data_IF_317031743855
#
_entry.id   IF_317031743855
#
_cell.length_a   1.000
_cell.length_b   1.000
_cell.length_c   1.000
_cell.angle_alpha   90.00
_cell.angle_beta   90.00
_cell.angle_gamma   90.00
#
_symmetry.space_group_name_H-M   'P 1'
#
loop_
_entity.id
_entity.type
_entity.pdbx_description
1 polymer ?
#
# COMPACT_ATOMS: atom_id res chain seq x y z
N UNK A 1 -8.45 25.87 14.63
CA UNK A 1 -7.73 24.44 14.28
C UNK A 1 -8.17 24.53 12.53
N UNK A 2 -7.33 24.37 11.88
CA UNK A 2 -6.88 23.67 10.45
C UNK A 2 -7.56 23.16 10.07
N UNK A 3 -8.99 22.90 8.75
CA UNK A 3 -9.91 21.96 8.54
C UNK A 3 -9.14 20.68 8.61
N UNK A 4 -7.86 20.65 7.86
CA UNK A 4 -6.82 19.58 7.77
C UNK A 4 -6.88 19.25 9.01
N UNK A 5 -6.45 19.35 10.35
CA UNK A 5 -6.13 18.55 10.66
C UNK A 5 -7.64 18.21 11.97
N UNK A 6 -8.86 18.89 11.89
CA UNK A 6 -9.77 17.78 12.15
C UNK A 6 -10.16 16.66 11.64
N UNK A 7 -10.19 16.83 10.23
CA UNK A 7 -10.24 15.39 8.93
C UNK A 7 -8.72 14.76 9.52
N UNK A 8 -7.82 14.99 9.96
CA UNK A 8 -7.02 14.03 10.39
C UNK A 8 -7.38 13.09 11.91
N UNK A 9 -8.01 14.05 12.59
CA UNK A 9 -8.21 13.13 14.17
C UNK A 9 -9.15 12.42 13.52
N UNK A 10 -10.34 13.04 13.12
CA UNK A 10 -11.91 12.14 12.32
C UNK A 10 -11.17 10.87 12.28
N UNK A 11 -10.41 10.67 10.55
CA UNK A 11 -9.89 9.55 10.18
C UNK A 11 -9.03 9.04 11.16
N UNK A 12 -8.09 9.25 11.85
CA UNK A 12 -7.50 8.16 13.09
C UNK A 12 -8.72 7.75 14.15
N UNK A 13 -9.42 8.40 15.04
CA UNK A 13 -10.53 8.18 15.63
C UNK A 13 -11.53 6.85 14.89
N UNK A 14 -11.83 6.93 13.44
CA UNK A 14 -12.54 6.33 12.55
C UNK A 14 -11.43 4.61 12.72
N UNK A 15 -10.53 4.85 12.12
CA UNK A 15 -9.50 3.55 12.18
C UNK A 15 -9.57 2.80 13.77
N UNK A 16 -9.40 3.98 14.65
CA UNK A 16 -9.61 3.12 16.17
C UNK A 16 -11.15 2.33 16.11
N UNK A 17 -12.13 3.04 16.08
CA UNK A 17 -13.42 2.62 15.60
C UNK A 17 -13.55 1.33 15.69
N UNK A 18 -13.17 1.21 13.99
CA UNK A 18 -12.77 0.01 13.42
C UNK A 18 -12.32 -1.03 13.81
N UNK A 19 -11.16 -0.79 14.29
CA UNK A 19 -10.39 -1.45 15.15
C UNK A 19 -10.90 -2.04 16.48
N UNK A 20 -11.55 -1.08 17.24
CA UNK A 20 -12.54 -1.73 18.31
C UNK A 20 -13.17 -2.45 18.28
N UNK A 21 -14.48 -2.60 17.35
CA UNK A 21 -15.19 -3.37 16.58
C UNK A 21 -14.66 -4.65 16.53
N UNK A 22 -13.87 -4.46 15.57
CA UNK A 22 -12.77 -6.00 15.25
C UNK A 22 -12.46 -6.90 16.18
N UNK A 23 -12.07 -5.96 17.57
CA UNK A 23 -11.46 -6.20 18.59
C UNK A 23 -12.03 -7.77 19.09
N UNK A 24 -13.39 -7.70 18.96
CA UNK A 24 -14.11 -8.83 19.49
C UNK A 24 -14.45 -10.25 18.78
N UNK A 25 -14.00 -9.57 17.61
CA UNK A 25 -13.94 -11.02 16.24
C UNK A 25 -12.58 -11.69 16.22
N UNK A 26 -11.25 -10.64 16.73
CA UNK A 26 -9.87 -11.26 16.80
C UNK A 26 -9.83 -11.82 18.23
N UNK A 27 -10.79 -12.25 19.07
CA UNK A 27 -9.98 -12.49 20.99
C UNK A 27 -10.74 -13.80 20.87
N UNK A 28 -10.06 -14.62 21.66
CA UNK A 28 -10.08 -16.06 21.85
C UNK A 28 -8.76 -16.85 21.60
N UNK A 29 -8.59 -16.99 20.61
CA UNK A 29 -7.28 -17.44 19.89
C UNK A 29 -5.97 -17.16 19.24
N UNK A 30 -4.94 -17.15 19.05
CA UNK A 30 -3.91 -16.59 18.43
C UNK A 30 -4.11 -16.53 16.95
N UNK A 31 -5.21 -17.79 16.49
CA UNK A 31 -5.21 -17.55 14.94
C UNK A 31 -6.58 -16.93 14.32
N UNK A 32 -7.14 -16.72 15.83
CA UNK A 32 -8.54 -15.36 15.46
C UNK A 32 -7.74 -14.07 15.30
N UNK A 33 -6.65 -14.13 15.57
CA UNK A 33 -6.06 -12.43 16.00
C UNK A 33 -4.92 -12.60 14.09
N UNK A 34 -4.11 -13.56 14.26
CA UNK A 34 -3.27 -13.58 13.32
C UNK A 34 -3.60 -14.18 11.74
N UNK A 35 -4.65 -14.79 11.87
CA UNK A 35 -5.55 -15.27 10.51
C UNK A 35 -6.75 -14.70 10.24
N UNK A 36 -7.28 -13.72 11.40
CA UNK A 36 -8.63 -13.63 11.56
C UNK A 36 -9.97 -14.81 10.83
N UNK A 37 -9.06 -15.85 12.37
CA UNK A 37 -10.03 -16.91 12.69
C UNK A 37 -10.27 -17.81 11.37
N UNK A 38 -9.36 -17.76 10.11
CA UNK A 38 -10.15 -18.15 8.63
C UNK A 38 -11.14 -17.85 7.88
N UNK A 39 -11.59 -16.50 8.32
CA UNK A 39 -12.97 -15.86 7.84
C UNK A 39 -13.30 -15.06 6.72
N UNK A 40 -12.32 -14.38 6.62
CA UNK A 40 -11.89 -14.05 5.45
C UNK A 40 -12.84 -14.29 4.43
N UNK A 41 -13.84 -12.99 3.80
CA UNK A 41 -14.45 -13.47 2.33
C UNK A 41 -13.62 -12.94 1.41
N UNK A 42 -14.02 -13.44 0.04
CA UNK A 42 -12.96 -12.81 -1.09
C UNK A 42 -12.95 -11.49 -1.27
N UNK A 43 -14.26 -10.63 -1.20
CA UNK A 43 -13.84 -8.90 -1.41
C UNK A 43 -13.10 -8.36 -0.06
N UNK A 44 -12.54 -8.77 1.39
CA UNK A 44 -11.28 -8.71 2.31
C UNK A 44 -10.83 -8.99 1.88
N UNK A 45 -10.32 -10.35 1.08
CA UNK A 45 -8.92 -10.70 0.70
C UNK A 45 -8.75 -9.80 0.06
N UNK A 46 -9.62 -9.17 -1.18
CA UNK A 46 -9.45 -8.65 -1.85
C UNK A 46 -8.48 -7.26 -1.88
N UNK A 47 -9.27 -6.80 -0.89
CA UNK A 47 -9.17 -5.23 -0.18
C UNK A 47 -7.88 -5.18 0.75
N UNK A 48 -7.50 -5.91 1.21
CA UNK A 48 -6.47 -6.29 2.34
C UNK A 48 -5.31 -6.65 1.33
N UNK A 49 -4.90 -7.23 -0.11
CA UNK A 49 -3.94 -7.13 -0.83
C UNK A 49 -3.79 -5.94 -1.65
N UNK A 50 -4.88 -5.27 -2.20
CA UNK A 50 -4.69 -4.30 -2.48
C UNK A 50 -3.92 -3.09 -1.28
N UNK A 51 -4.24 -3.15 -0.47
CA UNK A 51 -3.85 -2.67 0.67
C UNK A 51 -2.62 -2.58 1.02
N UNK A 52 -2.02 -4.11 1.07
CA UNK A 52 -0.86 -4.03 1.25
C UNK A 52 -0.10 -3.82 0.08
N UNK A 53 -0.22 -3.69 -1.42
CA UNK A 53 0.28 -3.23 -2.17
C UNK A 53 0.29 -1.76 -2.48
N UNK A 54 -0.40 -1.44 -2.32
CA UNK A 54 -1.42 -0.24 -3.15
C UNK A 54 -0.84 1.15 -1.63
N UNK A 55 0.12 1.09 -1.33
CA UNK A 55 0.91 1.68 -0.09
C UNK A 55 1.65 3.18 -0.63
N UNK A 56 2.56 3.69 0.22
CA UNK A 56 3.20 4.81 -0.04
C UNK A 56 4.34 5.01 -1.25
N UNK A 57 4.85 3.21 -1.29
CA UNK A 57 5.75 2.80 -2.12
C UNK A 57 4.86 2.89 -3.86
N UNK A 58 3.71 2.15 -4.09
CA UNK A 58 3.37 2.07 -5.46
C UNK A 58 2.05 3.78 -5.68
N UNK A 59 2.04 4.33 -5.06
CA UNK A 59 1.60 5.70 -5.11
C UNK A 59 2.90 6.81 -5.02
N UNK A 60 3.07 6.97 -3.56
CA UNK A 60 3.91 8.19 -3.57
C UNK A 60 5.37 7.64 -4.68
N UNK A 61 6.25 6.66 -4.57
CA UNK A 61 7.46 6.31 -4.30
C UNK A 61 7.24 6.23 -6.64
N UNK A 62 5.45 5.50 -6.62
CA UNK A 62 5.70 5.35 -8.46
C UNK A 62 5.05 7.19 -8.88
N UNK A 63 4.73 7.98 -8.31
CA UNK A 63 4.80 9.13 -8.79
C UNK A 63 5.97 10.42 -8.92
N UNK A 64 7.00 9.71 -7.62
CA UNK A 64 8.25 10.31 -7.44
C UNK A 64 9.11 9.62 -8.68
N UNK A 65 8.83 8.52 -9.54
CA UNK A 65 9.65 8.06 -10.28
C UNK A 65 9.15 8.46 -11.59
N UNK A 66 8.14 8.71 -11.77
CA UNK A 66 7.45 9.10 -12.77
C UNK A 66 7.51 10.29 -13.26
N UNK A 67 8.14 11.36 -12.20
CA UNK A 67 8.49 13.18 -12.18
C UNK A 67 9.87 12.93 -12.29
N UNK A 68 10.56 11.68 -12.82
CA UNK A 68 11.70 11.61 -13.84
C UNK A 68 11.92 10.36 -15.36
N UNK A 69 10.95 10.21 -14.91
CA UNK A 69 11.14 8.87 -15.84
C UNK A 69 9.95 8.66 -16.96
N UNK A 70 8.49 9.18 -16.47
CA UNK A 70 7.09 9.36 -17.57
C UNK A 70 6.56 8.40 -16.97
N UNK A 71 5.49 8.36 -17.47
CA UNK A 71 4.09 6.89 -17.34
C UNK A 71 4.81 5.70 -17.17
N UNK A 72 5.99 5.08 -17.54
CA UNK A 72 6.63 3.63 -17.71
C UNK A 72 7.18 3.46 -15.93
N UNK A 73 7.03 4.60 -15.03
CA UNK A 73 7.02 3.83 -13.83
C UNK A 73 5.49 3.69 -13.37
N UNK A 74 4.60 3.24 -13.90
CA UNK A 74 3.25 2.88 -13.44
C UNK A 74 3.80 1.01 -13.45
N UNK A 75 4.41 0.61 -14.35
CA UNK A 75 5.04 -0.55 -14.06
C UNK A 75 5.34 -1.14 -12.71
N UNK A 76 5.14 -0.64 -11.64
CA UNK A 76 6.00 -1.12 -10.77
C UNK A 76 5.13 -1.64 -9.88
N UNK A 77 3.61 -0.96 -9.92
CA UNK A 77 2.53 -0.83 -9.70
C UNK A 77 1.96 -2.27 -10.67
N UNK A 78 1.92 -2.08 -11.58
CA UNK A 78 1.46 -3.57 -12.52
C UNK A 78 2.02 -4.59 -12.46
N UNK A 79 3.36 -4.81 -11.72
CA UNK A 79 3.79 -6.07 -11.82
C UNK A 79 3.73 -6.45 -10.25
N UNK A 80 3.41 -5.91 -9.37
CA UNK A 80 2.52 -6.09 -7.94
C UNK A 80 1.23 -6.81 -8.29
N UNK A 81 0.30 -5.94 -9.52
CA UNK A 81 -0.54 -6.48 -9.73
C UNK A 81 -0.84 -7.94 -10.49
N UNK A 82 0.01 -7.81 -10.96
CA UNK A 82 0.56 -9.73 -11.58
C UNK A 82 0.78 -10.50 -10.86
N UNK A 83 2.03 -10.01 -9.85
CA UNK A 83 2.51 -11.12 -8.89
C UNK A 83 0.86 -11.56 -7.90
N UNK A 84 0.36 -10.73 -7.82
CA UNK A 84 -0.90 -11.03 -6.89
C UNK A 84 -1.73 -11.67 -7.93
N UNK A 85 -2.15 -11.56 -9.01
CA UNK A 85 -2.63 -12.23 -9.98
C UNK A 85 -2.39 -13.79 -10.40
N UNK A 86 -1.15 -13.88 -10.35
CA UNK A 86 -0.40 -15.17 -9.85
C UNK A 86 0.02 -15.90 -9.08
N UNK A 87 -0.46 -15.33 -7.86
CA UNK A 87 -0.47 -15.77 -6.57
C UNK A 87 -1.50 -16.49 -6.22
N UNK A 88 -2.79 -15.92 -6.81
CA UNK A 88 -3.80 -16.50 -6.85
C UNK A 88 -4.44 -17.39 -7.30
N UNK A 89 -3.85 -17.43 -8.89
CA UNK A 89 -4.03 -18.92 -9.77
C UNK A 89 -3.30 -19.99 -9.56
N UNK A 90 -2.28 -19.68 -9.12
CA UNK A 90 -1.06 -20.57 -8.84
C UNK A 90 -1.12 -21.53 -7.43
N UNK A 91 -0.77 -20.24 -6.30
CA UNK A 91 -0.78 -20.72 -4.76
C UNK A 91 -1.51 -20.82 -4.07
N UNK A 92 -1.90 -19.64 -4.12
CA UNK A 92 -3.20 -19.59 -2.92
C UNK A 92 -4.29 -20.68 -2.77
N UNK A 93 -4.52 -21.14 -3.39
CA UNK A 93 -5.45 -23.13 -2.93
C UNK A 93 -4.63 -23.57 -2.36
N UNK A 94 -3.21 -24.02 -2.95
CA UNK A 94 -2.15 -24.46 -2.37
C UNK A 94 -1.80 -24.81 -0.84
N UNK A 95 -1.40 -23.57 -0.74
CA UNK A 95 -1.12 -22.29 0.40
C UNK A 95 -2.77 -22.72 1.59
N UNK A 96 -3.32 -22.26 1.19
CA UNK A 96 -4.81 -22.47 1.85
C UNK A 96 -4.85 -23.75 2.56
N UNK A 97 -4.61 -24.86 1.31
CA UNK A 97 -5.00 -26.45 1.82
C UNK A 97 -4.10 -26.94 2.60
N UNK A 98 -2.89 -26.50 2.90
CA UNK A 98 -1.88 -26.95 4.01
C UNK A 98 -1.80 -26.68 5.58
N UNK A 99 -3.18 -25.80 5.61
CA UNK A 99 -3.50 -25.40 6.99
C UNK A 99 -1.87 -24.86 7.88
N UNK A 100 -1.33 -24.47 7.05
CA UNK A 100 0.26 -23.58 8.23
C UNK A 100 -0.34 -21.92 8.24
N UNK A 101 0.64 -21.96 9.34
CA UNK A 101 0.30 -20.44 9.93
C UNK A 101 1.25 -19.25 9.47
N UNK A 102 2.31 -20.23 8.94
CA UNK A 102 3.48 -18.93 8.30
C UNK A 102 4.05 -19.78 7.78
N UNK A 103 4.98 -19.23 6.84
CA UNK A 103 6.12 -19.34 5.59
C UNK A 103 7.35 -20.49 6.81
N UNK A 104 7.22 -19.75 7.64
CA UNK A 104 8.56 -20.46 8.06
C UNK A 104 8.38 -22.34 8.53
N UNK A 105 6.89 -22.34 9.05
CA UNK A 105 6.45 -23.92 9.03
C UNK A 105 6.56 -24.52 7.74
N UNK A 106 6.26 -24.03 6.50
CA UNK A 106 6.49 -24.22 5.34
C UNK A 106 8.11 -25.19 5.00
N UNK A 107 8.51 -24.50 6.10
CA UNK A 107 10.34 -24.34 5.57
C UNK A 107 10.37 -25.80 6.31
N UNK A 108 10.08 -25.66 7.37
CA UNK A 108 10.22 -26.50 8.79
C UNK A 108 10.01 -28.03 8.07
N UNK A 109 8.67 -28.29 7.56
CA UNK A 109 8.30 -29.46 7.16
C UNK A 109 8.72 -29.56 5.75
N UNK A 110 9.39 -29.33 4.96
CA UNK A 110 10.43 -29.56 3.83
C UNK A 110 12.11 -29.45 4.55
N UNK A 111 12.75 -29.44 5.25
CA UNK A 111 14.10 -28.57 5.10
C UNK A 111 14.84 -28.80 6.38
N UNK A 112 15.80 -28.25 6.61
CA UNK A 112 16.76 -28.11 7.93
C UNK A 112 16.23 -27.30 8.81
N UNK A 113 16.37 -27.34 10.57
CA UNK A 113 16.44 -26.56 11.14
C UNK A 113 17.13 -25.04 11.12
N UNK A 114 18.47 -25.41 10.43
CA UNK A 114 19.34 -24.56 9.89
C UNK A 114 18.92 -23.27 8.85
N UNK A 115 17.94 -23.85 7.62
CA UNK A 115 17.23 -23.70 6.59
C UNK A 115 15.73 -22.35 7.57
N UNK A 116 15.16 -23.02 8.29
CA UNK A 116 14.12 -22.32 9.24
C UNK A 116 14.49 -21.22 9.83
N UNK A 117 15.58 -21.18 10.66
CA UNK A 117 16.35 -19.57 11.24
C UNK A 117 16.77 -18.71 10.32
N UNK A 118 17.25 -19.36 9.37
CA UNK A 118 17.75 -18.40 8.07
C UNK A 118 16.60 -17.81 7.41
N UNK A 119 15.35 -18.74 7.57
CA UNK A 119 14.08 -18.24 6.92
C UNK A 119 13.37 -16.91 8.28
N UNK A 120 13.13 -17.12 8.91
CA UNK A 120 13.04 -16.44 10.16
C UNK A 120 13.60 -15.23 9.67
N UNK A 121 15.36 -15.12 10.04
CA UNK A 121 16.11 -14.09 10.03
C UNK A 121 15.58 -13.01 8.96
N UNK A 122 15.74 -13.71 7.67
CA UNK A 122 15.39 -13.08 6.41
C UNK A 122 14.11 -12.25 6.21
N UNK A 123 13.09 -12.70 6.69
CA UNK A 123 11.49 -12.56 6.87
C UNK A 123 11.23 -11.25 7.64
N UNK A 124 12.14 -11.45 8.89
CA UNK A 124 12.36 -10.33 9.85
C UNK A 124 12.61 -9.22 9.52
N UNK A 125 13.95 -9.02 8.79
CA UNK A 125 14.77 -8.20 7.83
C UNK A 125 13.54 -7.69 6.58
N UNK A 126 13.71 -8.16 6.26
CA UNK A 126 12.73 -7.75 4.83
C UNK A 126 11.06 -6.80 5.28
N UNK A 127 10.26 -7.07 6.17
CA UNK A 127 9.27 -6.53 7.10
C UNK A 127 10.15 -5.86 8.01
N UNK A 128 10.96 -5.29 8.37
CA UNK A 128 11.71 -4.32 9.06
C UNK A 128 11.86 -3.01 8.11
N UNK A 129 12.42 -3.65 7.02
CA UNK A 129 12.88 -2.69 5.86
C UNK A 129 11.06 -2.23 5.28
N UNK A 130 10.21 -2.86 4.86
CA UNK A 130 9.45 -2.66 4.29
C UNK A 130 8.27 -1.64 5.03
N UNK A 131 8.45 -1.76 6.61
CA UNK A 131 7.68 -0.85 7.53
C UNK A 131 8.53 0.68 8.05
N UNK A 132 9.39 0.25 7.79
CA UNK A 132 10.41 1.87 7.69
C UNK A 132 9.96 2.44 6.76
N UNK A 133 10.11 1.77 4.94
CA UNK A 133 9.64 2.35 4.40
C UNK A 133 7.85 3.46 4.38
N UNK A 134 6.98 2.63 4.76
CA UNK A 134 5.84 3.19 5.03
C UNK A 134 5.61 4.18 6.74
N UNK A 135 6.75 4.03 7.17
CA UNK A 135 7.10 5.72 8.32
C UNK A 135 7.27 7.15 7.46
N UNK A 136 8.39 6.21 6.57
CA UNK A 136 9.03 7.74 6.22
C UNK A 136 7.60 8.01 5.60
N UNK A 137 7.02 7.40 4.41
CA UNK A 137 6.14 7.70 3.55
C UNK A 137 5.09 8.65 4.47
N UNK A 138 4.55 8.25 5.91
CA UNK A 138 3.66 8.64 6.48
C UNK A 138 4.19 10.16 7.44
N UNK A 139 5.32 10.25 7.38
CA UNK A 139 6.17 11.25 7.89
C UNK A 139 6.03 12.49 6.94
N UNK A 140 6.65 11.72 5.98
CA UNK A 140 6.45 13.13 4.68
C UNK A 140 5.12 13.70 4.26
N UNK A 141 4.14 12.74 4.18
CA UNK A 141 2.60 13.14 4.10
C UNK A 141 2.51 13.79 5.28
N UNK A 142 2.52 14.09 6.16
CA UNK A 142 2.15 14.23 7.36
C UNK A 142 2.58 15.81 7.51
N UNK A 143 3.94 16.07 7.34
CA UNK A 143 4.77 17.61 7.59
C UNK A 143 4.47 18.11 5.80
N UNK A 144 3.59 17.64 4.89
CA UNK A 144 3.72 18.12 3.77
C UNK A 144 2.25 18.89 3.56
N UNK A 145 1.21 18.36 4.88
CA UNK A 145 0.05 19.01 4.65
C UNK A 145 -0.17 19.59 5.81
N UNK A 146 0.78 19.78 6.99
CA UNK A 146 0.54 20.22 8.40
C UNK A 146 2.06 20.84 9.07
N UNK A 147 2.83 21.58 7.87
CA UNK A 147 4.31 21.62 7.99
C UNK A 147 4.35 22.64 9.14
N UNK A 148 3.39 23.08 9.91
CA UNK A 148 3.31 24.25 11.25
C UNK A 148 3.55 23.28 12.50
N UNK A 149 2.41 21.90 12.58
CA UNK A 149 2.42 20.90 13.54
C UNK A 149 3.15 19.71 13.66
N UNK A 150 3.22 19.40 12.07
CA UNK A 150 4.03 18.62 11.98
C UNK A 150 5.51 18.47 11.58
N UNK A 151 7.03 18.39 12.50
CA UNK A 151 8.06 18.09 11.60
C UNK A 151 8.13 16.53 11.31
N UNK A 152 8.90 15.95 10.09
CA UNK A 152 9.52 15.03 9.54
C UNK A 152 8.83 13.89 10.36
N UNK A 153 10.05 13.75 11.48
CA UNK A 153 10.25 13.19 12.55
C UNK A 153 9.40 12.89 13.54
N UNK A 154 8.21 13.94 14.00
CA UNK A 154 6.98 13.55 14.64
C UNK A 154 5.91 12.86 13.92
N UNK A 155 5.92 13.21 12.63
CA UNK A 155 4.69 12.91 11.55
C UNK A 155 5.03 11.04 11.28
N UNK A 156 6.52 10.65 11.70
CA UNK A 156 7.34 9.59 11.42
C UNK A 156 6.28 8.70 12.92
N UNK A 157 6.83 9.43 13.81
CA UNK A 157 6.17 8.69 15.11
C UNK A 157 4.68 8.46 15.15
N UNK A 158 3.56 9.72 14.93
CA UNK A 158 2.53 9.80 15.15
C UNK A 158 2.04 8.59 14.06
N UNK A 159 2.55 8.51 12.92
CA UNK A 159 1.88 7.31 11.82
C UNK A 159 2.17 5.68 12.78
N UNK A 160 3.84 5.94 13.02
CA UNK A 160 3.90 4.46 13.41
C UNK A 160 3.51 4.34 15.08
N UNK A 161 2.41 5.40 16.08
CA UNK A 161 2.16 4.93 16.92
C UNK A 161 0.52 4.65 16.33
N UNK A 162 -0.35 5.12 15.12
CA UNK A 162 -1.47 4.94 14.78
C UNK A 162 -1.88 3.61 14.38
N UNK A 163 -1.04 3.45 13.50
CA UNK A 163 -0.89 1.69 12.88
C UNK A 163 -0.48 0.66 13.15
N UNK A 164 0.79 0.97 14.80
CA UNK A 164 0.71 -0.42 15.78
C UNK A 164 -0.36 -0.41 16.74
N UNK A 165 -1.15 0.52 16.79
CA UNK A 165 -2.11 0.94 17.73
C UNK A 165 -3.43 0.06 17.18
N UNK A 166 -3.57 0.18 15.91
CA UNK A 166 -4.79 -0.11 15.23
C UNK A 166 -4.39 -2.45 14.90
N UNK A 167 -3.42 -2.20 14.50
CA UNK A 167 -3.19 -3.59 14.42
C UNK A 167 -3.13 -4.08 15.87
N UNK A 168 -2.55 -3.83 17.14
CA UNK A 168 -2.49 -4.37 18.41
C UNK A 168 -3.71 -4.93 19.21
N UNK A 169 -5.07 -4.00 18.70
CA UNK A 169 -6.16 -3.98 18.96
C UNK A 169 -7.13 -5.00 18.61
N UNK A 170 -7.19 -4.98 17.21
CA UNK A 170 -7.85 -6.18 16.58
C UNK A 170 -7.22 -7.17 15.50
N UNK A 171 -5.37 -7.16 15.68
CA UNK A 171 -5.13 -8.10 14.92
C UNK A 171 -5.75 -8.00 13.23
N UNK A 172 -5.82 -8.81 12.55
CA UNK A 172 -5.92 -9.52 11.32
C UNK A 172 -7.23 -8.86 10.40
N UNK A 173 -8.13 -8.77 11.64
CA UNK A 173 -9.55 -8.54 11.53
C UNK A 173 -9.52 -6.82 11.46
N UNK A 174 -9.07 -6.38 12.33
CA UNK A 174 -8.89 -4.61 12.00
C UNK A 174 -7.97 -4.40 11.43
N UNK A 175 -6.87 -5.17 11.09
CA UNK A 175 -6.15 -4.70 9.49
C UNK A 175 -6.93 -4.82 7.78
N UNK A 176 -7.82 -5.74 8.02
CA UNK A 176 -9.08 -5.73 6.58
C UNK A 176 -9.76 -5.36 6.46
N UNK A 177 -10.47 -4.49 7.64
CA UNK A 177 -11.66 -3.31 7.75
C UNK A 177 -11.36 -2.10 7.41
N UNK A 178 -10.11 -1.82 8.48
CA UNK A 178 -9.69 -0.66 7.91
C UNK A 178 -9.02 -0.42 6.76
N UNK A 179 -8.58 -0.99 6.08
CA UNK A 179 -8.42 -1.45 4.50
C UNK A 179 -8.71 -1.32 3.60
N UNK A 180 -10.60 -1.11 4.40
CA UNK A 180 -11.63 -0.98 3.28
C UNK A 180 -12.08 0.47 3.03
N UNK A 181 -11.71 0.80 4.57
CA UNK A 181 -11.81 2.71 4.33
C UNK A 181 -10.77 3.04 3.04
N UNK A 182 -9.22 2.52 3.58
CA UNK A 182 -8.30 3.50 3.28
C UNK A 182 -8.64 3.58 1.74
N UNK A 183 -9.17 2.01 1.41
CA UNK A 183 -8.82 1.59 -0.02
C UNK A 183 -9.94 2.90 -1.27
N UNK A 184 -10.92 2.65 -0.37
CA UNK A 184 -12.09 3.73 -0.80
C UNK A 184 -11.79 5.22 -0.82
N UNK A 185 -11.17 5.51 -0.33
CA UNK A 185 -10.38 7.24 -0.03
C UNK A 185 -9.23 7.02 -0.88
N UNK A 186 -8.15 6.06 -1.30
CA UNK A 186 -7.33 5.75 -2.34
C UNK A 186 -7.81 6.19 -3.66
N UNK A 187 -9.11 5.24 -3.94
CA UNK A 187 -9.80 5.38 -5.44
C UNK A 187 -10.11 6.82 -5.52
N UNK A 188 -10.90 7.11 -4.44
CA UNK A 188 -12.28 8.13 -4.78
C UNK A 188 -10.73 9.30 -4.68
N UNK A 189 -10.02 9.40 -4.02
CA UNK A 189 -9.11 10.64 -3.89
C UNK A 189 -7.79 10.49 -5.16
N UNK A 190 -7.39 9.65 -5.76
CA UNK A 190 -6.74 9.40 -7.21
C UNK A 190 -7.31 9.79 -8.27
N UNK A 191 -8.87 9.33 -8.43
CA UNK A 191 -9.25 9.48 -9.52
C UNK A 191 -9.72 10.77 -9.65
N UNK A 192 -10.04 11.77 -8.49
CA UNK A 192 -10.70 12.99 -7.88
C UNK A 192 -9.31 13.85 -8.28
N UNK A 193 -8.25 13.20 -8.08
CA UNK A 193 -7.14 14.36 -8.52
C UNK A 193 -6.75 14.15 -10.04
N UNK A 194 -6.49 13.33 -10.72
CA UNK A 194 -6.67 13.05 -12.32
C UNK A 194 -7.55 13.61 -12.70
N UNK A 195 -8.71 13.11 -12.48
CA UNK A 195 -9.68 14.52 -12.73
C UNK A 195 -9.69 15.53 -12.90
N UNK A 196 -9.35 16.09 -12.04
CA UNK A 196 -9.04 17.76 -11.53
C UNK A 196 -8.25 18.21 -12.36
N UNK A 197 -6.70 17.15 -12.65
CA UNK A 197 -5.39 17.80 -12.85
C UNK A 197 -5.88 17.70 -14.52
N UNK A 198 -6.73 16.78 -14.83
CA UNK A 198 -6.76 16.80 -16.65
C UNK A 198 -7.86 17.68 -16.88
N UNK A 199 -8.67 17.88 -16.34
CA UNK A 199 -9.20 19.24 -16.53
C UNK A 199 -8.58 20.89 -16.37
N UNK A 200 -7.52 20.83 -15.44
CA UNK A 200 -6.42 21.63 -14.96
C UNK A 200 -5.82 22.10 -16.52
N UNK A 201 -5.57 21.01 -17.18
CA UNK A 201 -3.93 20.86 -18.11
C UNK A 201 -5.13 21.19 -19.22
N UNK A 202 -6.59 20.99 -19.67
CA UNK A 202 -6.96 20.81 -21.24
C UNK A 202 -7.13 20.10 -21.58
N UNK A 203 -5.69 19.80 -22.28
CA UNK A 203 -5.20 18.58 -23.63
C UNK A 203 -3.52 17.82 -23.06
N UNK A 204 -3.41 16.79 -23.62
CA UNK A 204 -2.51 16.15 -23.37
C UNK A 204 -1.10 16.58 -24.42
N UNK A 205 -1.80 17.79 -25.07
CA UNK A 205 -0.89 18.49 -26.08
C UNK A 205 0.01 19.60 -25.02
N UNK A 206 -1.02 20.35 -24.66
CA UNK A 206 -1.01 20.80 -23.51
C UNK A 206 0.47 20.28 -22.56
N UNK A 207 -0.18 19.20 -21.82
CA UNK A 207 1.22 18.53 -20.89
C UNK A 207 2.25 17.94 -21.48
N UNK A 208 2.17 17.68 -22.90
CA UNK A 208 3.73 17.56 -23.50
C UNK A 208 4.42 18.35 -24.03
N UNK A 209 3.82 19.67 -24.40
CA UNK A 209 4.69 20.95 -24.19
C UNK A 209 4.93 21.41 -23.34
N UNK A 210 4.65 21.06 -22.05
CA UNK A 210 5.08 21.73 -20.78
C UNK A 210 6.28 20.87 -19.93
N UNK A 211 6.70 19.65 -20.74
CA UNK A 211 7.58 18.76 -20.48
C UNK A 211 8.85 18.59 -20.87
N UNK A 212 9.73 18.75 -20.51
CA UNK A 212 11.46 18.56 -21.45
C UNK A 212 11.53 17.23 -22.45
N UNK A 213 11.90 17.61 -23.51
CA UNK A 213 12.41 16.77 -24.73
C UNK A 213 12.74 15.95 -24.25
N UNK A 214 13.84 15.67 -23.72
CA UNK A 214 15.47 14.88 -23.17
C UNK A 214 14.56 13.65 -22.92
N UNK A 215 13.31 13.37 -22.56
CA UNK A 215 12.81 12.19 -21.91
C UNK A 215 11.60 11.26 -22.42
N UNK A 216 11.49 10.04 -22.78
CA UNK A 216 10.13 9.84 -23.40
C UNK A 216 8.67 9.63 -21.93
N UNK A 217 8.23 10.42 -21.94
CA UNK A 217 7.39 11.23 -20.92
C UNK A 217 5.90 10.01 -21.07
N UNK A 218 5.55 9.65 -22.55
CA UNK A 218 4.48 9.09 -22.44
C UNK A 218 4.60 7.63 -23.11
N UNK A 219 5.71 7.19 -23.31
CA UNK A 219 6.21 5.85 -23.52
C UNK A 219 5.70 5.14 -22.08
N UNK A 220 5.05 3.66 -22.21
CA UNK A 220 4.91 2.69 -21.42
C UNK A 220 6.41 1.93 -20.82
N UNK A 221 7.82 2.25 -21.87
CA UNK A 221 8.52 1.18 -21.83
C UNK A 221 9.66 1.78 -21.85
N UNK A 222 9.94 2.99 -22.76
CA UNK A 222 11.18 3.36 -22.88
C UNK A 222 12.16 4.38 -21.63
N UNK A 223 10.90 4.93 -20.75
CA UNK A 223 11.61 5.62 -19.57
C UNK A 223 11.94 4.71 -18.50
N UNK A 224 12.12 3.93 -18.22
CA UNK A 224 12.39 2.92 -17.59
C UNK A 224 13.11 1.68 -18.28
N UNK A 225 12.57 1.57 -19.27
CA UNK A 225 13.44 -0.05 -20.04
C UNK A 225 13.09 -0.95 -20.17
N UNK A 226 12.92 -1.96 -21.09
CA UNK A 226 12.62 -3.76 -20.81
C UNK A 226 12.75 -4.48 -19.99
N UNK A 227 14.69 -4.25 -19.77
CA UNK A 227 15.32 -5.07 -18.72
C UNK A 227 14.35 -4.47 -17.36
N UNK A 228 14.70 -3.14 -16.80
CA UNK A 228 14.07 -2.85 -15.13
C UNK A 228 12.68 -3.70 -14.89
N UNK A 229 11.67 -3.11 -16.13
CA UNK A 229 10.21 -4.09 -16.37
C UNK A 229 10.42 -5.41 -16.01
N UNK A 230 11.25 -5.83 -17.08
CA UNK A 230 11.24 -7.34 -16.62
C UNK A 230 11.77 -7.81 -15.61
N UNK A 231 12.94 -7.27 -14.45
CA UNK A 231 13.12 -7.45 -13.89
C UNK A 231 12.10 -6.76 -11.93
N UNK A 232 11.13 -6.47 -12.60
CA UNK A 232 10.28 -5.79 -11.20
C UNK A 232 9.59 -6.62 -11.33
N UNK A 233 8.76 -6.96 -12.86
CA UNK A 233 7.88 -8.08 -12.65
C UNK A 233 8.03 -9.28 -11.97
N UNK A 234 9.47 -10.24 -12.60
CA UNK A 234 10.52 -11.13 -12.04
C UNK A 234 10.12 -11.11 -10.51
N UNK A 235 11.06 -10.32 -10.05
CA UNK A 235 11.03 -9.64 -8.51
C UNK A 235 9.73 -9.70 -8.01
N UNK A 236 8.61 -8.81 -8.20
CA UNK A 236 7.20 -8.96 -7.19
C UNK A 236 6.48 -10.01 -7.72
N UNK A 237 6.35 -10.54 -8.86
CA UNK A 237 5.90 -12.17 -9.04
C UNK A 237 6.44 -13.10 -7.47
N UNK A 238 7.83 -13.26 -7.62
CA UNK A 238 8.64 -13.75 -6.58
C UNK A 238 8.36 -13.64 -5.53
N UNK A 239 8.15 -12.13 -4.94
CA UNK A 239 7.38 -11.43 -3.50
C UNK A 239 6.07 -11.96 -3.04
N UNK A 240 5.44 -11.51 -4.51
CA UNK A 240 3.99 -12.16 -3.70
C UNK A 240 3.94 -13.61 -3.36
N UNK A 241 4.84 -14.47 -3.63
CA UNK A 241 4.74 -15.64 -3.79
C UNK A 241 5.18 -16.61 -2.33
N UNK A 242 6.32 -15.68 -1.76
CA UNK A 242 7.20 -15.87 -0.73
C UNK A 242 6.91 -14.78 0.15
N UNK A 243 6.38 -13.90 0.21
CA UNK A 243 6.50 -13.15 1.64
C UNK A 243 5.22 -13.68 2.24
N UNK A 244 5.59 -13.51 4.23
CA UNK A 244 4.82 -13.92 4.88
C UNK A 244 3.53 -12.74 5.06
N UNK A 245 3.34 -11.82 4.59
CA UNK A 245 2.30 -10.91 4.84
C UNK A 245 1.15 -11.45 3.82
N UNK A 246 2.23 -11.71 2.82
CA UNK A 246 1.39 -12.52 1.49
C UNK A 246 0.45 -13.60 1.96
N UNK A 247 1.15 -14.55 2.23
CA UNK A 247 0.83 -15.89 2.61
C UNK A 247 -0.36 -15.91 3.56
N UNK A 248 0.13 -15.21 4.71
CA UNK A 248 -0.56 -14.36 5.74
C UNK A 248 -2.04 -14.09 4.96
N UNK A 249 -2.88 -13.37 4.45
CA UNK A 249 -3.87 -13.03 3.44
C UNK A 249 -4.74 -14.23 2.85
N UNK A 250 -3.70 -15.12 2.23
CA UNK A 250 -4.13 -16.30 1.78
C UNK A 250 -5.01 -17.18 2.98
N UNK A 251 -4.13 -17.70 3.88
CA UNK A 251 -4.49 -18.54 5.04
C UNK A 251 -5.36 -18.29 5.43
N UNK A 252 -5.61 -16.87 5.52
CA UNK A 252 -7.10 -16.23 6.49
C UNK A 252 -8.25 -16.61 5.76
N UNK A 253 -7.86 -16.87 4.20
CA UNK A 253 -9.97 -16.88 3.65
C UNK A 253 -9.98 -18.42 4.04
N UNK A 254 -11.16 -17.63 3.89
CA UNK A 254 -13.02 -19.24 4.41
C UNK A 254 -12.76 -20.36 3.64
N UNK A 255 -12.07 -20.37 2.07
CA UNK A 255 -12.05 -21.32 1.99
C UNK A 255 -10.93 -21.02 0.42
N UNK A 256 -10.82 -22.06 -0.47
CA UNK A 256 -9.37 -21.59 -1.60
C UNK A 256 -9.47 -21.33 -2.69
N UNK A 257 -10.88 -21.41 -2.90
CA UNK A 257 -11.87 -20.62 -3.94
C UNK A 257 -12.02 -19.13 -3.86
N UNK A 258 -12.25 -18.90 -2.25
CA UNK A 258 -12.42 -17.84 -1.67
C UNK A 258 -10.86 -16.76 -1.48
N UNK A 259 -9.88 -17.48 -1.32
CA UNK A 259 -8.64 -17.25 -1.53
C UNK A 259 -8.07 -16.39 -2.94
N UNK A 260 -8.11 -17.39 -4.20
CA UNK A 260 -8.46 -17.22 -5.78
C UNK A 260 -9.31 -16.06 -6.35
N UNK A 261 -10.31 -15.89 -5.49
CA UNK A 261 -10.62 -14.91 -5.97
C UNK A 261 -10.35 -13.74 -5.85
N UNK A 262 -9.82 -13.62 -4.12
CA UNK A 262 -9.51 -12.40 -3.57
C UNK A 262 -8.29 -12.02 -4.22
N UNK A 263 -7.06 -12.80 -4.66
CA UNK A 263 -5.94 -12.01 -5.29
C UNK A 263 -6.34 -11.66 -6.47
N UNK A 264 -6.80 -12.81 -6.88
CA UNK A 264 -7.37 -12.24 -8.80
C UNK A 264 -8.17 -10.78 -9.11
N UNK A 265 -9.20 -10.43 -8.00
CA UNK A 265 -9.33 -9.25 -8.21
C UNK A 265 -8.65 -8.04 -7.60
N UNK A 266 -8.13 -8.82 -6.66
CA UNK A 266 -7.24 -7.62 -6.00
C UNK A 266 -6.43 -7.00 -7.12
N UNK A 267 -5.72 -8.12 -7.82
CA UNK A 267 -4.43 -7.91 -8.84
C UNK A 267 -5.15 -7.05 -9.75
N UNK A 268 -6.60 -7.91 -10.35
CA UNK A 268 -7.11 -6.72 -11.73
C UNK A 268 -7.50 -5.07 -10.96
N UNK A 269 -7.31 -4.86 -9.94
CA UNK A 269 -8.02 -3.24 -9.40
C UNK A 269 -6.98 -2.75 -9.16
N UNK A 270 -6.20 -3.63 -8.56
CA UNK A 270 -4.63 -2.27 -8.83
C UNK A 270 -3.73 -2.07 -9.76
N UNK A 271 -4.20 -2.55 -11.24
CA UNK A 271 -4.02 -2.41 -12.24
C UNK A 271 -3.79 -0.77 -12.91
N UNK A 272 -4.97 -0.23 -12.56
CA UNK A 272 -5.30 0.98 -13.29
C UNK A 272 -4.53 1.94 -12.10
N UNK A 273 -4.00 1.33 -10.55
CA UNK A 273 -3.51 2.63 -9.78
C UNK A 273 -2.24 2.91 -10.31
N UNK A 274 -1.86 1.94 -10.95
CA UNK A 274 -0.17 2.39 -11.07
C UNK A 274 -0.03 3.83 -12.21
N UNK A 275 -1.13 3.32 -13.02
CA UNK A 275 -0.73 4.52 -14.36
C UNK A 275 -1.20 5.61 -13.75
N UNK A 276 -2.72 5.85 -13.29
CA UNK A 276 -3.41 6.65 -12.88
C UNK A 276 -1.84 7.61 -11.95
N UNK A 277 -1.29 6.98 -10.86
CA UNK A 277 0.15 7.97 -9.85
C UNK A 277 1.19 7.96 -10.65
N UNK A 278 1.52 7.49 -11.89
CA UNK A 278 2.44 7.73 -12.74
C UNK A 278 1.97 8.69 -13.57
N UNK A 279 0.92 9.10 -13.81
CA UNK A 279 0.20 10.10 -14.50
C UNK A 279 -0.10 11.70 -13.29
N UNK A 280 -0.35 11.18 -12.41
CA UNK A 280 0.15 12.46 -11.41
C UNK A 280 1.42 13.24 -11.31
N UNK A 281 2.01 11.78 -10.95
CA UNK A 281 4.22 12.19 -11.35
C UNK A 281 4.35 13.11 -12.41
N UNK A 282 3.70 12.87 -13.62
CA UNK A 282 4.29 13.17 -15.16
C UNK A 282 3.53 14.93 -15.03
N UNK A 283 2.14 15.05 -14.32
CA UNK A 283 1.37 16.20 -13.89
C UNK A 283 2.11 17.20 -13.16
N UNK A 284 2.93 16.49 -12.00
CA UNK A 284 4.01 17.17 -11.15
C UNK A 284 4.90 17.71 -11.46
N UNK A 285 5.83 17.25 -12.70
CA UNK A 285 6.91 17.62 -13.47
C UNK A 285 6.36 18.91 -14.61
N UNK A 286 5.57 18.85 -15.15
CA UNK A 286 5.33 19.94 -15.82
C UNK A 286 4.71 21.14 -15.20
N UNK A 287 3.96 21.39 -13.82
CA UNK A 287 3.58 22.31 -13.02
C UNK A 287 4.55 22.64 -11.93
N UNK A 288 5.63 21.69 -12.10
CA UNK A 288 6.39 21.91 -10.51
C UNK A 288 7.86 21.42 -10.63
N UNK A 289 8.57 21.98 -11.80
CA UNK A 289 9.78 21.49 -12.49
C UNK A 289 10.89 21.75 -11.56
N UNK A 290 11.07 22.18 -10.54
CA UNK A 290 12.02 22.37 -9.77
C UNK A 290 11.70 21.56 -8.50
N UNK A 291 10.55 21.55 -8.08
CA UNK A 291 10.04 20.17 -7.29
C UNK A 291 11.06 19.66 -6.73
N UNK A 292 11.17 18.83 -5.38
CA UNK A 292 11.75 17.57 -5.20
C UNK A 292 10.21 16.65 -5.35
N UNK A 293 11.41 15.34 -6.16
CA UNK A 293 10.39 14.49 -6.82
C UNK A 293 9.84 13.72 -5.03
N UNK A 294 10.10 13.33 -4.64
CA UNK A 294 9.51 12.58 -3.14
C UNK A 294 8.11 14.01 -2.80
N UNK A 295 8.20 15.04 -3.49
CA UNK A 295 7.13 16.20 -3.15
C UNK A 295 6.00 15.92 -4.07
N UNK A 296 6.30 15.10 -4.73
CA UNK A 296 5.74 15.67 -6.35
C UNK A 296 4.16 15.24 -6.11
N UNK A 297 4.01 13.84 -5.84
CA UNK A 297 2.19 13.59 -5.44
C UNK A 297 2.00 14.58 -4.31
N UNK A 298 2.54 14.73 -3.12
CA UNK A 298 1.56 15.95 -1.84
C UNK A 298 2.13 17.10 -2.96
N UNK A 299 2.56 17.84 -3.42
CA UNK A 299 2.56 19.08 -4.08
C UNK A 299 1.33 18.96 -4.97
N UNK A 300 1.15 18.09 -6.23
CA UNK A 300 0.22 18.50 -6.82
C UNK A 300 -1.33 18.04 -6.24
N UNK A 301 -1.47 17.55 -5.34
CA UNK A 301 -2.71 17.33 -4.30
C UNK A 301 -2.92 18.58 -3.20
N UNK A 302 -1.94 19.18 -2.46
CA UNK A 302 -1.87 20.50 -2.40
C UNK A 302 -2.53 21.66 -3.34
N UNK A 303 -1.89 21.61 -4.34
CA UNK A 303 -2.27 22.41 -5.57
C UNK A 303 -3.58 22.41 -6.51
N UNK A 304 -4.27 21.72 -5.94
CA UNK A 304 -5.94 20.91 -6.12
C UNK A 304 -6.36 22.36 -5.84
N UNK A 305 -6.34 23.36 -4.85
CA UNK A 305 -6.74 24.42 -4.66
C UNK A 305 -7.42 25.52 -5.58
N UNK A 306 -8.41 24.89 -6.23
CA UNK A 306 -9.49 26.05 -7.63
C UNK A 306 -10.47 27.11 -6.06
N UNK A 307 -9.83 28.42 -6.77
CA UNK A 307 -10.72 29.42 -6.22
C UNK A 307 -12.48 28.47 -6.14
N UNK A 308 -13.04 28.63 -4.84
CA UNK A 308 -13.88 28.65 -4.40
C UNK A 308 -14.26 27.26 -3.57
N UNK A 309 -13.42 26.10 -4.24
CA UNK A 309 -13.84 24.51 -3.16
C UNK A 309 -12.35 24.71 -2.09
N UNK A 310 -11.58 25.72 -2.08
CA UNK A 310 -10.73 25.84 -0.89
C UNK A 310 -10.94 25.20 0.34
N UNK A 311 -12.28 25.04 1.15
CA UNK A 311 -12.86 24.15 2.10
C UNK A 311 -13.05 22.91 2.31
N UNK A 312 -13.04 22.06 1.21
CA UNK A 312 -13.24 21.03 1.30
C UNK A 312 -12.29 19.54 0.77
N UNK A 313 -11.67 20.05 0.00
CA UNK A 313 -10.66 19.42 -0.82
C UNK A 313 -9.51 18.97 -0.12
N UNK A 314 -8.87 20.06 0.67
CA UNK A 314 -7.37 19.74 1.13
C UNK A 314 -7.79 18.75 2.32
N UNK A 315 -8.93 18.93 3.13
CA UNK A 315 -9.05 17.35 4.44
C UNK A 315 -9.32 15.89 3.97
N UNK A 316 -10.43 16.20 2.83
CA UNK A 316 -10.51 14.40 2.33
C UNK A 316 -9.13 13.89 1.34
N UNK A 317 -8.05 14.98 0.97
CA UNK A 317 -6.30 14.28 0.84
C UNK A 317 -6.04 14.21 1.96
N UNK A 318 -5.58 14.54 2.63
CA UNK A 318 -5.16 14.62 4.19
C UNK A 318 -5.67 12.85 4.64
N UNK A 319 -7.10 12.50 4.59
CA UNK A 319 -7.13 10.99 5.33
C UNK A 319 -6.97 9.98 3.99
N UNK A 320 -6.74 10.29 2.18
CA UNK A 320 -6.03 9.79 1.47
C UNK A 320 -4.43 9.45 1.57
N UNK A 321 -3.95 10.64 1.76
CA UNK A 321 -2.57 10.19 2.57
C UNK A 321 -2.34 9.35 3.52
N UNK A 322 -2.82 9.40 3.98
CA UNK A 322 -2.71 8.83 5.48
C UNK A 322 -3.13 7.43 5.54
N UNK A 323 -4.54 7.58 4.10
CA UNK A 323 -5.02 5.95 3.93
C UNK A 323 -3.58 5.16 3.10
N UNK A 324 -2.89 6.03 2.27
CA UNK A 324 -2.11 5.36 1.50
C UNK A 324 -0.77 4.59 2.25
N UNK A 325 -0.64 4.87 3.51
CA UNK A 325 0.68 4.61 4.54
C UNK A 325 0.02 3.26 5.29
N UNK A 326 -1.39 3.28 5.94
CA UNK A 326 -2.06 2.43 6.47
C UNK A 326 -2.06 1.29 6.68
N UNK A 327 -1.87 0.09 5.22
CA UNK A 327 -2.51 -1.26 4.99
C UNK A 327 -1.19 -2.63 5.55
N UNK A 328 -0.17 -1.53 5.38
CA UNK A 328 0.94 -2.32 4.89
C UNK A 328 1.86 -2.72 6.48
N UNK A 329 1.69 -1.60 7.09
CA UNK A 329 2.19 -1.50 8.30
C UNK A 329 1.44 -2.28 9.23
N UNK A 330 -0.04 -2.67 9.13
CA UNK A 330 -0.94 -3.80 10.06
C UNK A 330 -0.50 -5.09 9.93
N UNK A 331 -0.64 -5.45 8.52
CA UNK A 331 -0.28 -6.55 7.78
C UNK A 331 1.58 -7.28 8.37
N UNK A 332 2.53 -6.62 8.25
CA UNK A 332 3.74 -6.26 8.50
C UNK A 332 4.01 -6.47 9.84
N UNK A 333 3.40 -5.76 10.78
CA UNK A 333 3.50 -5.91 12.03
C UNK A 333 2.84 -7.47 12.71
N UNK A 334 1.90 -7.76 12.40
CA UNK A 334 1.29 -9.23 12.28
C UNK A 334 2.33 -10.21 12.04
N UNK A 335 2.49 -10.15 10.82
CA UNK A 335 3.97 -11.27 10.31
C UNK A 335 5.46 -11.27 11.25
N UNK A 336 5.66 -10.54 11.68
CA UNK A 336 7.53 -10.18 13.25
C UNK A 336 6.43 -10.75 14.10
N UNK A 337 5.08 -10.41 14.58
CA UNK A 337 5.39 -11.07 15.51
C UNK A 337 4.31 -12.29 15.65
N UNK A 338 3.78 -13.20 14.18
CA UNK A 338 3.97 -14.47 14.13
C UNK A 338 5.39 -15.01 14.22
N UNK A 339 6.63 -14.75 13.66
CA UNK A 339 7.18 -15.31 13.59
C UNK A 339 8.54 -14.89 15.28
N UNK A 340 8.21 -14.16 15.81
CA UNK A 340 9.18 -14.26 16.39
C UNK A 340 8.18 -15.07 18.05
N UNK A 341 7.18 -15.57 18.04
CA UNK A 341 6.77 -16.77 18.80
C UNK A 341 7.44 -17.53 18.37
N UNK A 342 7.72 -18.76 17.58
CA UNK A 342 8.18 -19.56 17.01
C UNK A 342 10.20 -19.99 17.72
N UNK A 343 10.27 -18.55 17.59
CA UNK A 343 11.74 -18.73 17.96
C UNK A 343 12.33 -18.94 19.54
N UNK A 344 10.63 -18.61 20.30
CA UNK A 344 11.00 -18.84 21.59
C UNK A 344 10.78 -20.05 22.61
N UNK A 345 10.19 -20.67 21.69
CA UNK A 345 9.76 -22.26 21.95
C UNK A 345 10.95 -23.50 21.27
#
# INVERSE_FOLDING_TARGET
MPVSLVILILYIVALFAISWYAKKRSEGNNENFALAGRRLSAPLICVTIIGLAVGGASTIGVSEHAFRVGLSAGWYTIAWALGAIVMGLFMAKKYREQNITTITELIERHHTKGAVILGVFCQIVIQLVIISLQYIAGGSILHAILPDIFDFHTGMIVSAITFIGITFIGGMWSASLSNVLNIILIYVGILAATIIQFKKIGSMDHLAAALPSNVPWFSFIDGVGPVTITSWVVTLITVNLSLQSILQISLGAKDAATAKKGFVWGGILMLPVGVLAAFLGLVAKAMYPDAQAALALPQVIVGLQPCGLQMYLPPAICCLALALCSPVISTSALSIRSATRRVSC
#
